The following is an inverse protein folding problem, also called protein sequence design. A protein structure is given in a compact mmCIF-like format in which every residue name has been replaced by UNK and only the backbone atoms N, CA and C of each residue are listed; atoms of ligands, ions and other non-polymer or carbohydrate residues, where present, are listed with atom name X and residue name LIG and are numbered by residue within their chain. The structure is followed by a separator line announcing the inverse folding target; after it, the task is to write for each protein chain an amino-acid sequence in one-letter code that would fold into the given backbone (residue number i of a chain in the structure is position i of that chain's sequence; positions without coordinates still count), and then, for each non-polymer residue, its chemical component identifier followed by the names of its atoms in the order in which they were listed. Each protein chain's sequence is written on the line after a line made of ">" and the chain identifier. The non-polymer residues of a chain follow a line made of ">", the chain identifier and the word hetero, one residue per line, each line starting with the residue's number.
data_IF_826537067751
#
_entry.id   IF_826537067751
#
_cell.length_a   1.000
_cell.length_b   1.000
_cell.length_c   1.000
_cell.angle_alpha   90.00
_cell.angle_beta   90.00
_cell.angle_gamma   90.00
#
_symmetry.space_group_name_H-M   'P 1'
#
loop_
_entity.id
_entity.type
_entity.pdbx_description
1 polymer ?
#
# COMPACT_ATOMS: atom_id res chain seq x y z
N UNK A 1 26.33 72.18 31.51
CA UNK A 1 26.64 70.91 31.91
C UNK A 1 27.50 70.75 32.93
N UNK A 2 26.73 70.21 34.09
CA UNK A 2 27.81 70.08 34.82
C UNK A 2 28.75 69.04 35.32
N UNK A 3 29.51 68.60 36.03
CA UNK A 3 30.45 67.71 35.82
C UNK A 3 29.61 66.42 36.50
N UNK A 4 28.73 66.47 37.42
CA UNK A 4 27.74 65.50 37.90
C UNK A 4 26.75 65.50 36.60
N UNK A 5 26.24 65.99 35.30
CA UNK A 5 25.34 65.49 34.23
C UNK A 5 26.46 64.80 33.20
N UNK A 6 27.50 65.14 33.33
CA UNK A 6 28.69 64.37 32.25
C UNK A 6 28.95 62.99 32.95
N UNK A 7 28.92 62.96 34.46
CA UNK A 7 28.94 61.48 35.01
C UNK A 7 27.91 60.73 35.15
N UNK A 8 26.49 61.24 35.24
CA UNK A 8 25.88 60.43 35.09
C UNK A 8 25.20 59.95 33.67
N UNK A 9 25.78 60.29 32.32
CA UNK A 9 25.59 60.27 31.07
C UNK A 9 26.79 59.15 30.60
N UNK A 10 27.74 59.03 31.91
CA UNK A 10 28.82 57.96 31.13
C UNK A 10 28.43 57.17 32.06
N UNK A 11 27.91 56.78 33.16
CA UNK A 11 27.16 55.86 33.97
C UNK A 11 26.13 55.30 33.15
N UNK A 12 25.68 55.73 32.26
CA UNK A 12 24.10 55.21 31.55
C UNK A 12 24.83 54.60 29.81
N UNK A 13 25.66 55.55 29.73
CA UNK A 13 26.33 55.01 28.37
C UNK A 13 27.16 53.49 28.88
N UNK A 14 27.41 53.39 30.13
CA UNK A 14 28.14 52.41 30.11
C UNK A 14 27.55 51.19 30.96
N UNK A 15 26.24 51.39 31.22
CA UNK A 15 25.00 50.62 31.39
C UNK A 15 24.97 49.99 29.91
N UNK A 16 24.46 50.95 29.26
CA UNK A 16 24.07 50.42 28.19
C UNK A 16 25.15 49.79 27.39
N UNK A 17 26.45 49.80 27.08
CA UNK A 17 27.43 48.87 26.52
C UNK A 17 27.23 47.94 27.23
N UNK A 18 27.27 47.47 28.48
CA UNK A 18 27.20 46.02 29.39
C UNK A 18 26.04 45.13 28.88
N UNK A 19 24.59 46.17 28.91
CA UNK A 19 24.12 45.09 28.22
C UNK A 19 23.76 44.66 26.88
N UNK A 20 24.39 45.39 25.95
CA UNK A 20 24.65 45.25 24.81
C UNK A 20 25.73 44.78 24.31
N UNK A 21 26.81 44.44 25.17
CA UNK A 21 27.61 43.37 25.20
C UNK A 21 27.30 42.19 25.49
N UNK A 22 26.36 41.80 26.49
CA UNK A 22 25.07 40.97 27.22
C UNK A 22 24.96 40.06 26.34
N UNK A 23 23.53 40.84 25.58
CA UNK A 23 22.94 40.99 24.34
C UNK A 23 23.94 39.87 23.51
N UNK A 24 24.86 41.16 22.81
CA UNK A 24 25.32 40.19 21.69
C UNK A 24 25.33 38.64 21.79
N UNK A 25 26.83 38.49 23.12
CA UNK A 25 26.91 37.01 23.49
C UNK A 25 26.17 36.29 23.50
N UNK A 26 24.79 36.60 23.93
CA UNK A 26 23.78 35.59 24.10
C UNK A 26 23.34 35.44 23.04
N UNK A 27 23.56 36.09 21.71
CA UNK A 27 22.74 35.98 19.92
C UNK A 27 24.19 35.17 19.74
N UNK A 28 25.24 35.18 19.88
CA UNK A 28 26.09 34.93 19.12
C UNK A 28 25.96 33.08 20.05
N UNK A 29 25.70 32.79 21.02
CA UNK A 29 25.97 31.76 21.96
C UNK A 29 24.25 30.94 21.33
N UNK A 30 23.10 31.62 20.53
CA UNK A 30 21.82 31.05 20.07
C UNK A 30 22.36 30.92 18.55
N UNK A 31 23.03 31.74 18.28
CA UNK A 31 23.61 31.50 16.55
C UNK A 31 24.33 30.14 16.41
N UNK A 32 25.07 29.80 17.54
CA UNK A 32 25.99 28.79 17.23
C UNK A 32 24.75 27.71 17.57
N UNK A 33 24.36 27.33 18.62
CA UNK A 33 23.24 26.31 18.80
C UNK A 33 22.63 26.16 17.98
N UNK A 34 21.99 26.98 16.93
CA UNK A 34 21.12 27.27 16.08
C UNK A 34 21.93 26.27 14.52
N UNK A 35 23.35 26.54 14.16
CA UNK A 35 23.59 25.88 13.39
C UNK A 35 24.04 24.67 13.26
N UNK A 36 24.04 24.46 14.71
CA UNK A 36 23.97 22.93 14.84
C UNK A 36 23.35 22.26 14.63
N UNK A 37 21.51 23.14 15.20
CA UNK A 37 20.46 22.10 14.98
C UNK A 37 20.11 22.14 13.52
N UNK A 38 20.52 22.82 13.11
CA UNK A 38 20.39 22.86 10.91
C UNK A 38 21.25 21.96 11.04
N UNK A 39 23.12 21.85 11.12
CA UNK A 39 23.42 20.66 10.65
C UNK A 39 22.92 19.26 11.30
N UNK A 40 22.12 19.41 12.35
CA UNK A 40 21.52 17.65 12.51
C UNK A 40 20.41 17.39 11.70
N UNK A 41 19.66 18.71 11.59
CA UNK A 41 18.18 18.60 10.49
C UNK A 41 18.71 17.89 9.13
N UNK A 42 19.83 18.74 8.75
CA UNK A 42 20.14 18.27 7.63
C UNK A 42 20.69 17.03 6.75
N UNK A 43 21.19 16.41 8.36
CA UNK A 43 21.46 15.20 8.30
C UNK A 43 20.67 14.24 7.77
N UNK A 44 19.65 14.30 9.14
CA UNK A 44 18.47 13.31 9.47
C UNK A 44 17.24 13.81 8.32
N UNK A 45 17.69 14.39 7.36
CA UNK A 45 16.64 14.67 6.26
C UNK A 45 17.08 13.88 5.25
N UNK A 46 18.11 13.80 5.33
CA UNK A 46 19.39 12.97 4.06
C UNK A 46 18.75 11.17 4.56
N UNK A 47 19.13 11.16 5.69
CA UNK A 47 19.08 9.84 6.02
C UNK A 47 17.44 9.32 5.51
N UNK A 48 16.51 10.12 5.88
CA UNK A 48 14.77 9.66 5.64
C UNK A 48 15.03 9.78 4.39
N UNK A 49 15.55 10.45 3.83
CA UNK A 49 14.96 10.53 1.88
C UNK A 49 15.85 9.29 1.28
N UNK A 50 16.75 8.70 2.34
CA UNK A 50 17.29 7.56 1.44
C UNK A 50 17.13 6.15 1.69
N UNK A 51 16.47 6.65 3.26
CA UNK A 51 15.73 5.54 3.64
C UNK A 51 14.34 4.97 2.82
N UNK A 52 13.84 6.29 2.41
CA UNK A 52 12.10 6.30 2.09
C UNK A 52 12.61 6.02 0.58
N UNK A 53 13.17 6.20 0.28
CA UNK A 53 13.81 6.01 -1.49
C UNK A 53 13.84 4.45 -1.13
N UNK A 54 14.88 4.07 -0.50
CA UNK A 54 15.02 2.61 -0.89
C UNK A 54 13.80 1.36 -0.34
N UNK A 55 13.51 2.04 0.62
CA UNK A 55 12.16 1.45 0.81
C UNK A 55 10.81 1.73 -0.38
N UNK A 56 10.34 2.43 -0.81
CA UNK A 56 9.81 2.67 -2.23
C UNK A 56 10.29 2.00 -3.13
N UNK A 57 11.93 1.94 -3.46
CA UNK A 57 12.40 0.80 -4.54
C UNK A 57 11.77 -0.69 -4.70
N UNK A 58 11.83 -1.35 -3.07
CA UNK A 58 12.22 -2.43 -2.82
C UNK A 58 10.35 -3.00 -2.59
N UNK A 59 9.78 -1.53 -2.51
CA UNK A 59 7.94 -2.09 -2.58
C UNK A 59 7.92 -1.86 -3.80
N UNK A 60 8.07 -1.18 -4.75
CA UNK A 60 7.92 -1.22 -6.29
C UNK A 60 8.01 -2.59 -6.49
N UNK A 61 9.24 -3.01 -6.59
CA UNK A 61 10.03 -4.21 -7.65
C UNK A 61 8.95 -5.38 -6.75
N UNK A 62 8.60 -5.33 -5.64
CA UNK A 62 7.59 -6.47 -5.03
C UNK A 62 6.58 -6.83 -5.32
N UNK A 63 5.63 -5.40 -5.58
CA UNK A 63 3.97 -5.25 -6.05
C UNK A 63 4.17 -5.56 -7.38
N UNK A 64 5.15 -4.78 -8.34
CA UNK A 64 5.44 -5.06 -9.61
C UNK A 64 5.55 -6.68 -10.58
N UNK A 65 6.29 -7.52 -9.05
CA UNK A 65 6.51 -8.85 -9.63
C UNK A 65 5.18 -9.63 -9.21
N UNK A 66 4.53 -9.07 -8.47
CA UNK A 66 3.41 -10.12 -7.94
C UNK A 66 2.10 -9.82 -9.07
N UNK A 67 1.73 -8.56 -8.69
CA UNK A 67 0.97 -7.96 -9.71
C UNK A 67 1.42 -8.63 -11.42
N UNK A 68 2.10 -8.02 -11.75
CA UNK A 68 2.45 -9.01 -13.55
C UNK A 68 2.29 -10.47 -13.04
N UNK A 69 2.86 -11.05 -12.50
CA UNK A 69 2.72 -12.53 -11.91
C UNK A 69 1.16 -12.96 -12.59
N UNK A 70 0.20 -12.62 -11.38
CA UNK A 70 -1.52 -12.45 -11.59
C UNK A 70 -1.70 -12.23 -12.98
N UNK A 71 -1.30 -11.18 -13.32
CA UNK A 71 -2.11 -11.10 -14.64
C UNK A 71 -1.46 -12.02 -15.94
N UNK A 72 -0.14 -12.45 -15.91
CA UNK A 72 -0.19 -13.38 -16.87
C UNK A 72 -0.03 -15.01 -16.82
N UNK A 73 -0.51 -14.71 -15.14
CA UNK A 73 -1.29 -16.55 -15.00
C UNK A 73 -2.91 -16.45 -15.34
N UNK A 74 -3.16 -15.74 -16.26
CA UNK A 74 -4.79 -15.17 -16.67
C UNK A 74 -4.93 -15.02 -18.29
N UNK A 75 -4.27 -14.01 -18.50
CA UNK A 75 -3.59 -13.39 -19.78
C UNK A 75 -2.56 -14.05 -20.49
N UNK A 76 -2.95 -14.37 -21.29
CA UNK A 76 -1.54 -14.94 -22.32
C UNK A 76 -1.29 -13.76 -23.04
N UNK A 77 -0.91 -12.77 -22.56
CA UNK A 77 -0.28 -11.85 -23.45
C UNK A 77 1.21 -11.09 -22.42
N UNK A 78 1.93 -10.51 -23.28
CA UNK A 78 3.13 -9.75 -22.20
C UNK A 78 3.26 -8.68 -21.83
N UNK A 79 1.95 -8.50 -20.59
CA UNK A 79 1.83 -7.46 -19.97
C UNK A 79 2.55 -7.62 -18.74
N UNK A 80 3.31 -6.09 -18.68
CA UNK A 80 3.69 -6.19 -17.32
C UNK A 80 3.03 -4.91 -16.73
N UNK A 81 3.00 -4.96 -14.81
CA UNK A 81 2.67 -3.94 -13.92
C UNK A 81 3.40 -3.09 -13.69
N UNK A 82 3.61 -2.07 -13.96
CA UNK A 82 4.34 -0.85 -13.19
C UNK A 82 3.85 -0.17 -12.44
N UNK A 83 4.75 0.76 -11.40
CA UNK A 83 4.00 1.61 -10.44
C UNK A 83 4.82 2.82 -10.90
N UNK A 84 4.47 4.19 -11.06
CA UNK A 84 5.16 4.83 -11.23
C UNK A 84 5.16 6.00 -10.09
N UNK A 85 5.85 6.32 -9.15
CA UNK A 85 6.13 7.38 -8.09
C UNK A 85 6.11 8.75 -8.67
N UNK A 86 5.59 9.76 -8.67
CA UNK A 86 5.42 11.35 -9.38
C UNK A 86 4.87 11.99 -8.20
N UNK A 87 6.05 13.11 -7.99
CA UNK A 87 5.90 14.27 -7.20
C UNK A 87 4.80 15.32 -7.47
N UNK A 88 3.67 15.20 -7.37
CA UNK A 88 3.34 16.35 -7.69
C UNK A 88 2.58 17.35 -6.66
N UNK A 89 2.79 18.65 -6.51
CA UNK A 89 2.20 19.57 -5.60
C UNK A 89 2.95 19.27 -4.51
N UNK A 90 4.39 18.88 -3.99
CA UNK A 90 4.98 18.67 -2.55
C UNK A 90 4.38 17.40 -2.08
N UNK A 91 3.43 16.34 -2.85
CA UNK A 91 2.89 14.84 -2.53
C UNK A 91 3.38 14.41 -3.20
N UNK A 92 3.96 12.89 -2.66
CA UNK A 92 4.33 11.84 -3.59
C UNK A 92 2.70 10.77 -3.80
N UNK A 93 2.41 10.86 -5.64
CA UNK A 93 1.58 10.18 -6.14
C UNK A 93 2.18 8.68 -6.83
N UNK A 94 1.35 7.67 -6.98
CA UNK A 94 1.47 6.50 -7.28
C UNK A 94 0.69 6.48 -8.10
N UNK A 95 1.07 5.91 -9.43
CA UNK A 95 0.13 5.36 -10.34
C UNK A 95 0.28 4.46 -11.11
N UNK A 96 -0.61 3.19 -11.01
CA UNK A 96 -0.60 2.20 -11.76
C UNK A 96 -0.28 2.06 -13.37
N UNK A 97 0.57 1.76 -13.54
CA UNK A 97 0.73 1.25 -15.07
C UNK A 97 0.61 -0.24 -15.77
N UNK A 98 -0.11 -0.45 -17.39
CA UNK A 98 0.53 -1.42 -17.72
C UNK A 98 1.59 -1.22 -19.11
N UNK A 99 2.06 -1.92 -19.18
CA UNK A 99 3.35 -1.58 -20.48
C UNK A 99 3.00 -3.31 -20.77
N UNK A 100 2.81 -3.54 -22.66
CA UNK A 100 2.93 -4.43 -23.40
C UNK A 100 3.80 -4.23 -24.41
N UNK A 101 4.78 -5.17 -24.91
CA UNK A 101 5.23 -5.11 -25.66
C UNK A 101 4.98 -5.78 -27.33
N UNK A 102 4.27 -5.63 -28.04
CA UNK A 102 4.27 -6.11 -29.11
C UNK A 102 4.73 -5.51 -30.70
N UNK A 103 5.01 -6.35 -31.15
CA UNK A 103 6.42 -6.38 -32.75
C UNK A 103 7.40 -5.05 -32.05
N UNK A 104 7.99 -5.51 -30.94
CA UNK A 104 8.92 -4.44 -30.36
C UNK A 104 8.56 -3.22 -30.35
N UNK A 105 7.25 -2.90 -30.27
CA UNK A 105 6.77 -1.56 -29.93
C UNK A 105 6.52 -1.63 -28.21
N UNK A 106 6.76 -0.53 -27.48
CA UNK A 106 6.14 -0.61 -26.20
C UNK A 106 5.14 0.12 -26.18
N UNK A 107 3.99 -0.28 -25.80
CA UNK A 107 2.69 0.54 -25.40
C UNK A 107 2.68 0.93 -23.87
N UNK A 108 2.14 1.74 -22.93
CA UNK A 108 1.96 1.84 -22.05
C UNK A 108 0.36 2.37 -21.60
N UNK A 109 -0.17 1.99 -20.73
CA UNK A 109 -1.79 2.15 -20.61
C UNK A 109 -2.15 2.17 -19.13
N UNK A 110 -3.07 3.04 -18.82
CA UNK A 110 -3.19 3.70 -17.56
C UNK A 110 -5.04 2.59 -17.13
N UNK A 111 -4.89 1.30 -16.50
CA UNK A 111 -5.90 0.49 -16.21
C UNK A 111 -6.74 0.57 -15.90
N UNK A 112 -7.29 2.03 -15.74
CA UNK A 112 -8.31 2.76 -15.50
C UNK A 112 -8.99 2.76 -16.31
N UNK A 113 -8.21 3.55 -17.25
CA UNK A 113 -9.22 4.17 -18.36
C UNK A 113 -8.76 3.33 -19.42
N UNK A 114 -7.59 2.73 -19.87
CA UNK A 114 -7.29 1.81 -21.70
C UNK A 114 -7.43 0.52 -21.15
N UNK A 115 -7.67 -0.15 -20.12
CA UNK A 115 -7.88 -1.41 -19.76
C UNK A 115 -9.26 -2.06 -19.99
N UNK A 116 -9.55 -3.59 -19.97
CA UNK A 116 -11.04 -4.18 -19.46
C UNK A 116 -11.14 -4.29 -18.31
N UNK A 117 -12.26 -4.20 -17.86
CA UNK A 117 -12.87 -4.74 -16.39
C UNK A 117 -12.03 -5.91 -15.84
N UNK A 118 -11.40 -7.21 -16.10
CA UNK A 118 -11.04 -8.25 -16.24
C UNK A 118 -9.99 -7.84 -15.42
N UNK A 119 -9.00 -7.45 -16.61
CA UNK A 119 -7.72 -7.01 -15.85
C UNK A 119 -7.45 -6.32 -14.63
N UNK A 120 -8.45 -5.33 -14.59
CA UNK A 120 -8.54 -4.58 -13.19
C UNK A 120 -8.68 -5.40 -11.98
N UNK A 121 -9.92 -6.51 -12.32
CA UNK A 121 -10.37 -6.88 -10.98
C UNK A 121 -9.22 -7.70 -10.52
N UNK A 122 -8.21 -8.26 -11.76
CA UNK A 122 -7.09 -9.25 -11.17
C UNK A 122 -5.92 -8.31 -10.37
N UNK A 123 -6.16 -7.06 -10.68
CA UNK A 123 -5.12 -5.74 -10.46
C UNK A 123 -5.44 -5.90 -9.00
N UNK A 124 -6.65 -5.40 -8.60
CA UNK A 124 -7.30 -4.93 -7.70
C UNK A 124 -7.32 -6.08 -6.56
N UNK A 125 -7.30 -7.47 -7.02
CA UNK A 125 -6.88 -8.60 -6.12
C UNK A 125 -5.99 -8.73 -5.67
N UNK A 126 -4.82 -8.45 -6.68
CA UNK A 126 -3.24 -9.13 -6.37
C UNK A 126 -3.01 -7.80 -5.15
N UNK A 127 -3.01 -6.82 -5.46
CA UNK A 127 -2.84 -5.48 -4.60
C UNK A 127 -3.37 -5.65 -3.42
N UNK A 128 -4.61 -5.96 -3.25
CA UNK A 128 -5.15 -5.98 -2.01
C UNK A 128 -4.69 -6.88 -1.10
N UNK A 129 -3.90 -8.48 -1.65
CA UNK A 129 -2.96 -9.28 -1.33
C UNK A 129 -2.04 -8.90 -0.98
N UNK A 130 -1.06 -7.73 -1.65
CA UNK A 130 0.61 -7.67 -1.14
C UNK A 130 -0.28 -5.92 -0.30
N UNK A 131 -1.16 -5.55 -0.41
CA UNK A 131 -1.61 -4.36 0.82
C UNK A 131 -1.50 -5.21 2.50
N UNK A 132 -2.67 -6.32 2.46
CA UNK A 132 -2.82 -7.17 3.30
C UNK A 132 -1.60 -8.10 3.93
N UNK A 133 -0.68 -8.36 3.12
CA UNK A 133 0.96 -9.10 3.16
C UNK A 133 1.77 -8.20 4.11
N UNK A 134 1.12 -6.58 3.97
CA UNK A 134 2.72 -5.74 4.13
C UNK A 134 1.90 -5.09 5.64
N UNK A 135 0.37 -5.25 5.58
CA UNK A 135 -0.48 -4.60 6.96
C UNK A 135 0.57 -5.00 8.09
N UNK A 136 0.99 -3.79 9.46
CA UNK A 136 1.08 -4.51 10.40
C UNK A 136 0.69 -3.55 11.31
N UNK A 137 -0.02 -3.97 12.31
CA UNK A 137 -0.18 -5.29 13.20
C UNK A 137 -1.43 -5.90 11.55
N UNK A 138 -1.13 -7.42 11.52
CA UNK A 138 -2.53 -7.59 10.29
C UNK A 138 -3.34 -8.11 10.97
N UNK A 139 -4.23 -7.68 9.67
CA UNK A 139 -5.61 -8.14 10.28
C UNK A 139 -6.24 -10.00 10.05
N UNK A 140 -7.12 -10.55 10.31
CA UNK A 140 -7.58 -11.55 10.47
C UNK A 140 -7.14 -12.15 8.71
N UNK A 141 -6.37 -13.46 8.80
CA UNK A 141 -6.12 -14.13 8.05
C UNK A 141 -8.15 -14.72 6.82
N UNK A 142 -8.53 -14.02 6.47
CA UNK A 142 -9.92 -13.97 6.02
C UNK A 142 -10.19 -12.94 4.91
N UNK A 143 -10.33 -13.19 3.75
CA UNK A 143 -10.83 -12.56 2.69
C UNK A 143 -11.93 -12.76 1.81
N UNK A 144 -13.00 -11.95 2.27
CA UNK A 144 -13.99 -12.04 1.50
C UNK A 144 -14.44 -11.52 -0.06
N UNK A 145 -14.58 -12.16 -1.11
CA UNK A 145 -15.09 -11.59 -2.22
C UNK A 145 -16.34 -11.97 -2.77
N UNK A 146 -17.34 -10.68 -2.65
CA UNK A 146 -18.70 -10.89 -3.52
C UNK A 146 -18.72 -9.69 -4.65
N UNK A 147 -18.85 -11.20 -5.84
CA UNK A 147 -18.79 -11.23 -7.07
C UNK A 147 -17.23 -10.94 -7.78
N UNK A 148 -16.17 -11.87 -6.59
CA UNK A 148 -14.97 -11.26 -8.16
C UNK A 148 -14.65 -11.23 -9.56
N UNK A 149 -14.19 -11.12 -10.34
CA UNK A 149 -13.59 -11.68 -11.56
C UNK A 149 -15.25 -11.72 -12.40
N UNK A 150 -16.41 -11.11 -12.15
CA UNK A 150 -17.40 -11.09 -13.64
C UNK A 150 -16.56 -10.46 -14.89
N UNK A 151 -16.21 -9.68 -14.89
CA UNK A 151 -16.04 -9.15 -16.62
C UNK A 151 -14.65 -10.28 -16.78
N UNK A 152 -14.24 -11.36 -16.40
CA UNK A 152 -13.25 -12.42 -17.00
C UNK A 152 -14.06 -13.51 -18.02
N UNK A 153 -15.20 -13.33 -18.16
CA UNK A 153 -15.83 -14.33 -18.56
C UNK A 153 -15.38 -16.02 -19.10
N UNK A 154 -14.28 -16.30 -19.82
CA UNK A 154 -13.84 -17.41 -20.13
C UNK A 154 -12.82 -18.06 -19.60
N UNK A 155 -12.34 -16.50 -18.70
CA UNK A 155 -10.75 -16.68 -17.95
C UNK A 155 -11.44 -16.31 -16.56
N UNK A 156 -12.56 -16.96 -16.14
CA UNK A 156 -13.10 -16.99 -14.80
C UNK A 156 -12.25 -18.43 -13.96
N UNK A 157 -12.11 -19.44 -14.79
CA UNK A 157 -11.55 -20.59 -14.18
C UNK A 157 -10.25 -20.47 -14.17
N UNK A 158 -8.95 -19.83 -14.74
CA UNK A 158 -7.74 -19.63 -14.71
C UNK A 158 -7.66 -18.63 -13.56
N UNK A 159 -8.52 -17.28 -13.74
CA UNK A 159 -8.31 -16.65 -12.17
C UNK A 159 -8.41 -17.91 -10.84
N UNK A 160 -9.81 -18.22 -11.18
CA UNK A 160 -9.97 -19.02 -9.71
C UNK A 160 -9.02 -20.46 -9.16
N UNK A 161 -8.31 -20.52 -10.46
CA UNK A 161 -6.74 -21.41 -9.99
C UNK A 161 -5.63 -20.38 -9.44
N UNK A 162 -5.35 -19.19 -9.89
CA UNK A 162 -4.74 -18.52 -9.28
C UNK A 162 -4.99 -17.90 -8.06
N UNK A 163 -6.26 -17.23 -7.83
CA UNK A 163 -7.06 -17.37 -5.94
C UNK A 163 -6.75 -18.09 -5.15
N UNK A 164 -6.60 -19.26 -5.77
CA UNK A 164 -6.05 -20.74 -4.88
C UNK A 164 -5.71 -21.20 -4.65
N UNK A 165 -4.34 -20.83 -5.66
CA UNK A 165 -2.88 -20.83 -5.32
C UNK A 165 -2.37 -20.25 -4.35
N UNK A 166 -2.72 -18.94 -4.53
CA UNK A 166 -2.17 -17.38 -3.68
C UNK A 166 -2.76 -17.51 -2.17
N UNK A 167 -3.77 -18.23 -1.99
CA UNK A 167 -4.91 -18.56 -0.81
C UNK A 167 -4.67 -19.59 -0.20
N UNK A 168 -3.54 -20.71 -0.75
CA UNK A 168 -2.86 -22.36 -0.01
C UNK A 168 -1.47 -21.55 0.28
N UNK A 169 -0.50 -21.04 -0.77
CA UNK A 169 0.61 -20.61 -0.26
C UNK A 169 0.99 -19.23 0.76
N UNK A 170 0.22 -18.60 0.51
CA UNK A 170 0.12 -17.11 1.67
C UNK A 170 -0.74 -17.52 3.23
N UNK A 171 -1.25 -19.16 3.28
CA UNK A 171 -2.20 -19.41 4.07
C UNK A 171 -3.59 -18.51 4.66
N UNK A 172 -3.75 -17.91 3.80
CA UNK A 172 -5.43 -17.31 4.30
C UNK A 172 -6.61 -18.00 3.42
N UNK A 173 -7.64 -17.83 4.47
CA UNK A 173 -9.19 -18.22 3.99
C UNK A 173 -9.48 -17.61 3.06
N UNK A 174 -10.07 -17.81 1.94
CA UNK A 174 -10.70 -16.91 1.03
C UNK A 174 -11.98 -17.19 0.89
N UNK A 175 -13.14 -16.46 0.66
CA UNK A 175 -14.55 -17.26 1.00
C UNK A 175 -14.98 -16.12 -0.28
N UNK A 176 -15.37 -16.69 -1.63
CA UNK A 176 -15.88 -16.29 -2.41
C UNK A 176 -17.27 -16.63 -2.83
N UNK A 177 -18.54 -15.19 -2.61
CA UNK A 177 -19.58 -15.71 -2.67
C UNK A 177 -19.97 -14.94 -4.85
N UNK A 178 -20.59 -16.12 -5.66
CA UNK A 178 -20.53 -15.71 -6.93
C UNK A 178 -21.59 -16.48 -7.76
N UNK A 179 -21.95 -16.75 -8.94
CA UNK A 179 -22.77 -17.50 -9.14
C UNK A 179 -22.17 -18.19 -10.53
N UNK A 180 -20.73 -17.89 -10.39
CA UNK A 180 -19.71 -19.00 -11.37
C UNK A 180 -19.60 -20.17 -11.10
N UNK A 181 -20.32 -20.83 -11.81
CA UNK A 181 -19.90 -22.83 -11.31
C UNK A 181 -19.01 -23.30 -11.81
N UNK A 182 -18.06 -22.33 -12.54
CA UNK A 182 -16.63 -22.72 -12.70
C UNK A 182 -15.40 -22.68 -11.79
N UNK A 183 -16.19 -22.15 -10.65
CA UNK A 183 -15.59 -22.07 -9.55
C UNK A 183 -15.37 -22.72 -8.39
N UNK A 184 -16.38 -23.44 -8.54
CA UNK A 184 -16.98 -24.34 -7.72
C UNK A 184 -16.28 -25.69 -7.67
N UNK A 185 -15.75 -26.17 -8.67
CA UNK A 185 -14.74 -26.89 -9.67
C UNK A 185 -12.99 -26.93 -8.80
N UNK A 186 -12.85 -25.84 -8.27
CA UNK A 186 -11.45 -25.04 -8.10
C UNK A 186 -11.36 -24.99 -6.52
N UNK A 187 -12.89 -24.76 -5.79
CA UNK A 187 -13.05 -24.65 -4.94
C UNK A 187 -12.45 -25.49 -3.68
N UNK A 188 -12.10 -25.30 -2.57
CA UNK A 188 -11.38 -26.82 -1.88
C UNK A 188 -13.14 -27.05 -0.83
N UNK A 189 -13.99 -26.16 -1.01
CA UNK A 189 -15.53 -26.39 -0.32
C UNK A 189 -16.46 -25.24 -1.28
N UNK A 190 -17.26 -25.66 -1.55
CA UNK A 190 -18.60 -24.98 -2.32
C UNK A 190 -19.81 -25.35 -1.90
N UNK A 191 -20.80 -24.11 -1.54
CA UNK A 191 -22.25 -24.29 -1.50
C UNK A 191 -23.16 -23.40 -2.01
N UNK A 192 -23.79 -24.20 -2.38
CA UNK A 192 -25.33 -23.62 -3.41
C UNK A 192 -25.95 -23.15 -2.54
N UNK A 193 -26.42 -21.88 -2.52
CA UNK A 193 -27.17 -21.37 -1.46
C UNK A 193 -28.94 -21.01 -2.21
N UNK A 194 -30.02 -21.45 -2.24
CA UNK A 194 -31.11 -21.27 -2.43
C UNK A 194 -32.57 -20.44 -1.48
N UNK A 195 -33.36 -20.31 -2.04
CA UNK A 195 -33.94 -19.38 -0.70
C UNK A 195 -36.14 -19.83 -1.99
N UNK A 196 -36.10 -20.50 -0.54
CA UNK A 196 -37.52 -20.79 -0.93
C UNK A 196 -39.05 -20.27 -0.21
N UNK A 197 -38.71 -18.74 -0.34
CA UNK A 197 -39.71 -17.82 0.04
C UNK A 197 -39.95 -17.26 1.41
N UNK A 198 -39.38 -18.46 2.21
CA UNK A 198 -39.11 -18.14 4.26
C UNK A 198 -37.76 -18.30 4.50
N UNK A 199 -37.30 -19.09 4.22
CA UNK A 199 -35.70 -19.46 4.70
C UNK A 199 -34.47 -19.68 3.37
N UNK A 200 -33.55 -19.20 3.73
CA UNK A 200 -32.43 -19.15 2.80
C UNK A 200 -31.79 -21.05 3.41
N UNK A 201 -31.24 -21.79 2.19
CA UNK A 201 -31.23 -23.44 2.81
C UNK A 201 -29.62 -23.16 1.61
N UNK A 202 -28.84 -23.62 2.44
CA UNK A 202 -27.21 -24.57 2.20
C UNK A 202 -27.10 -25.07 1.85
N UNK A 203 -26.76 -25.74 0.50
CA UNK A 203 -26.51 -27.15 0.40
C UNK A 203 -25.31 -27.62 -0.28
N UNK A 204 -24.33 -28.66 0.44
CA UNK A 204 -23.06 -28.06 0.40
C UNK A 204 -22.92 -29.53 -1.43
N UNK A 205 -22.18 -28.74 -2.47
CA UNK A 205 -22.17 -29.19 -3.31
C UNK A 205 -20.81 -29.80 -3.64
N UNK A 206 -19.50 -28.88 -2.66
CA UNK A 206 -18.28 -30.28 -2.99
C UNK A 206 -17.77 -30.02 -1.58
N UNK A 207 -17.52 -31.17 -1.06
CA UNK A 207 -16.57 -30.87 0.28
C UNK A 207 -15.02 -31.58 -0.27
N UNK A 208 -14.09 -30.63 0.37
CA UNK A 208 -12.69 -30.89 0.76
C UNK A 208 -12.18 -32.21 1.54
N UNK A 209 -11.07 -32.67 1.83
CA UNK A 209 -10.74 -33.23 2.85
C UNK A 209 -11.13 -32.74 3.99
N UNK A 210 -11.88 -33.65 4.94
CA UNK A 210 -12.13 -33.64 6.23
C UNK A 210 -11.46 -33.34 6.82
N UNK A 211 -9.96 -32.32 6.75
CA UNK A 211 -9.13 -32.55 8.75
C UNK A 211 -10.14 -32.77 9.65
N UNK A 212 -9.92 -33.92 9.88
CA UNK A 212 -10.74 -34.52 11.37
C UNK A 212 -10.44 -33.89 12.17
N UNK A 213 -11.04 -32.26 12.70
CA UNK A 213 -11.12 -31.57 14.26
C UNK A 213 -11.28 -30.56 14.20
N UNK A 214 -12.99 -30.62 14.02
CA UNK A 214 -13.48 -30.03 15.41
C UNK A 214 -14.96 -28.85 15.16
N UNK A 215 -15.89 -30.45 15.44
CA UNK A 215 -17.50 -30.36 15.83
C UNK A 215 -17.81 -28.64 16.29
N UNK A 216 -17.72 -27.97 15.43
CA UNK A 216 -18.29 -26.12 16.11
C UNK A 216 -19.78 -26.36 16.62
N UNK A 217 -20.26 -26.78 17.37
CA UNK A 217 -21.26 -26.48 18.27
C UNK A 217 -21.89 -25.46 18.12
N UNK A 218 -22.84 -24.79 17.12
CA UNK A 218 -23.19 -23.38 17.45
C UNK A 218 -24.07 -22.91 18.39
N UNK A 219 -24.13 -22.80 19.49
CA UNK A 219 -25.08 -22.68 20.49
C UNK A 219 -25.52 -21.14 20.25
N UNK A 220 -27.33 -21.01 20.45
CA UNK A 220 -27.80 -19.69 20.36
C UNK A 220 -27.11 -18.55 21.26
#
# INVERSE_FOLDING_TARGET
>A
MTIEDISREFSEVKARKKILQQNLNSLLDRTLVEKEQVELKVKARWILTEVSTLTQKRFKERVEALVTMAIKSVFDRPFQFLLEFERKRNKMECRPEIKELVDGKQRTFDPSEDMGGGIIDIISFALRIVLWNLEKPRSRNVIILDEPMKNLGKMVSLAGQVLREISHKLNFQLIIITHEDELIEIADRAYNISHDGNKSIAMLVKGGPINATKKIKISR
#
